data_IF_820295580471
#
_entry.id   IF_820295580471
#
_cell.length_a   1.000
_cell.length_b   1.000
_cell.length_c   1.000
_cell.angle_alpha   90.00
_cell.angle_beta   90.00
_cell.angle_gamma   90.00
#
_symmetry.space_group_name_H-M   'P 1'
#
loop_
_entity.id
_entity.type
_entity.pdbx_description
1 polymer ?
#
# COMPACT_ATOMS: atom_id res chain seq x y z
N UNK A 1 -18.74 -11.99 -5.46
CA UNK A 1 -18.94 -11.91 -4.24
C UNK A 1 -18.16 -13.20 -3.34
N UNK A 2 -16.76 -12.37 -2.68
CA UNK A 2 -15.97 -13.62 -1.82
C UNK A 2 -16.92 -14.03 -0.96
N UNK A 3 -17.32 -15.23 -0.42
CA UNK A 3 -17.56 -16.13 0.63
C UNK A 3 -17.10 -15.33 1.55
N UNK A 4 -17.49 -15.31 2.70
CA UNK A 4 -16.98 -15.47 3.86
C UNK A 4 -15.69 -16.60 4.40
N UNK A 5 -15.66 -17.62 4.17
CA UNK A 5 -15.18 -18.55 3.83
C UNK A 5 -13.22 -18.34 3.31
N UNK A 6 -13.97 -17.66 2.30
CA UNK A 6 -12.58 -17.39 1.15
C UNK A 6 -11.27 -15.78 2.05
N UNK A 7 -12.40 -15.14 2.92
CA UNK A 7 -12.29 -13.96 3.23
C UNK A 7 -11.39 -14.52 4.31
N UNK A 8 -11.79 -15.21 5.05
CA UNK A 8 -10.99 -16.04 6.53
C UNK A 8 -9.45 -16.75 6.00
N UNK A 9 -9.71 -17.24 5.27
CA UNK A 9 -8.66 -18.05 4.36
C UNK A 9 -7.26 -16.88 3.78
N UNK A 10 -7.71 -16.09 2.83
CA UNK A 10 -6.77 -14.96 2.83
C UNK A 10 -5.99 -14.07 4.00
N UNK A 11 -7.10 -13.95 4.81
CA UNK A 11 -6.56 -13.16 5.95
C UNK A 11 -5.77 -13.89 6.75
N UNK A 12 -5.80 -15.08 7.19
CA UNK A 12 -4.79 -16.29 7.75
C UNK A 12 -3.88 -16.61 6.53
N UNK A 13 -4.12 -16.12 5.23
CA UNK A 13 -2.51 -16.95 4.68
C UNK A 13 -1.69 -15.16 4.79
N UNK A 14 -2.16 -14.07 4.33
CA UNK A 14 -1.11 -12.82 5.08
C UNK A 14 -0.78 -12.81 6.48
N UNK A 15 -1.53 -13.16 7.37
CA UNK A 15 -0.90 -13.82 9.04
C UNK A 15 0.64 -14.62 8.67
N UNK A 16 0.13 -15.77 8.05
CA UNK A 16 1.17 -16.91 7.67
C UNK A 16 2.46 -16.21 6.82
N UNK A 17 2.16 -15.35 6.33
CA UNK A 17 3.20 -14.88 5.44
C UNK A 17 4.25 -13.63 6.35
N UNK A 18 3.05 -12.99 7.02
CA UNK A 18 4.20 -12.31 8.34
C UNK A 18 4.97 -13.48 9.33
N UNK A 19 4.34 -14.01 9.52
CA UNK A 19 5.03 -14.95 10.47
C UNK A 19 6.20 -15.53 10.06
N UNK A 20 6.37 -16.05 8.61
CA UNK A 20 7.27 -16.56 8.04
C UNK A 20 7.93 -15.54 7.92
N UNK A 21 8.21 -14.00 7.32
CA UNK A 21 8.56 -13.06 7.53
C UNK A 21 9.71 -12.83 8.73
N UNK A 22 8.94 -12.95 9.82
CA UNK A 22 10.00 -12.87 11.33
C UNK A 22 10.73 -13.78 11.64
N UNK A 23 10.31 -15.17 11.65
CA UNK A 23 10.49 -16.28 11.64
C UNK A 23 12.31 -16.96 11.23
N UNK A 24 11.94 -16.76 10.02
CA UNK A 24 12.85 -17.06 8.79
C UNK A 24 14.12 -15.95 8.73
N UNK A 25 14.64 -15.01 9.71
CA UNK A 25 15.24 -14.22 9.25
C UNK A 25 16.35 -13.93 10.95
N UNK A 26 17.78 -13.59 10.66
CA UNK A 26 18.52 -13.34 11.89
C UNK A 26 18.31 -12.21 12.59
N UNK A 27 17.49 -11.26 12.09
CA UNK A 27 17.36 -9.87 12.54
C UNK A 27 15.73 -9.53 12.56
N UNK A 28 15.26 -9.33 13.26
CA UNK A 28 13.71 -8.64 13.60
C UNK A 28 13.63 -7.82 12.63
N UNK A 29 12.01 -8.17 11.84
CA UNK A 29 11.81 -7.13 10.67
C UNK A 29 10.15 -7.02 10.84
N UNK A 30 9.40 -6.11 10.38
CA UNK A 30 8.27 -5.58 10.23
C UNK A 30 7.41 -7.05 10.03
N UNK A 31 6.54 -7.42 10.92
CA UNK A 31 5.79 -8.87 10.86
C UNK A 31 4.38 -8.38 10.35
N UNK A 32 4.83 -8.11 9.10
CA UNK A 32 3.35 -7.50 8.06
C UNK A 32 3.50 -8.51 6.61
N UNK A 33 2.19 -9.24 6.51
CA UNK A 33 1.69 -9.98 4.60
C UNK A 33 0.63 -9.56 4.45
N UNK A 34 0.65 -9.32 3.11
CA UNK A 34 -0.59 -9.25 2.24
C UNK A 34 -1.20 -10.17 1.12
N UNK A 35 -2.17 -10.25 0.61
CA UNK A 35 -2.63 -11.57 -0.51
C UNK A 35 -3.53 -10.20 -1.19
N UNK A 36 -3.06 -10.13 -2.69
CA UNK A 36 -4.14 -9.57 -3.54
C UNK A 36 -4.64 -10.05 -4.37
N UNK A 37 -5.74 -10.50 -4.39
CA UNK A 37 -6.88 -11.42 -5.33
C UNK A 37 -7.97 -10.38 -6.24
N UNK A 38 -7.87 -11.07 -7.15
CA UNK A 38 -8.84 -10.50 -8.37
C UNK A 38 -9.45 -11.65 -8.72
N UNK A 39 -11.18 -12.17 -9.26
CA UNK A 39 -11.59 -12.62 -9.69
C UNK A 39 -11.57 -14.35 -9.13
N UNK A 40 -11.19 -13.94 -7.71
CA UNK A 40 -10.98 -15.36 -7.47
C UNK A 40 -9.48 -15.92 -7.37
N UNK A 41 -8.74 -15.14 -8.18
CA UNK A 41 -7.42 -15.61 -8.35
C UNK A 41 -6.33 -14.61 -7.92
N UNK A 42 -5.51 -15.31 -6.77
CA UNK A 42 -4.27 -14.54 -5.81
C UNK A 42 -3.62 -14.29 -6.99
N UNK A 43 -3.23 -12.96 -7.38
CA UNK A 43 -2.32 -12.24 -8.27
C UNK A 43 -1.02 -11.73 -7.59
N UNK A 44 -1.03 -11.63 -6.19
CA UNK A 44 0.60 -11.42 -5.28
C UNK A 44 0.23 -12.10 -4.53
N UNK A 45 1.69 -12.38 -3.47
CA UNK A 45 1.90 -12.51 -2.23
C UNK A 45 3.09 -11.87 -1.87
N UNK A 46 2.77 -11.08 -0.66
CA UNK A 46 4.06 -9.89 0.13
C UNK A 46 3.98 -9.77 1.27
N UNK A 47 5.66 -9.76 2.00
CA UNK A 47 5.59 -9.38 2.92
C UNK A 47 6.66 -8.14 3.31
N UNK A 48 6.50 -7.28 4.39
CA UNK A 48 7.06 -6.14 4.47
C UNK A 48 8.50 -6.38 4.28
N UNK A 49 9.33 -5.64 3.46
CA UNK A 49 11.03 -5.91 3.35
C UNK A 49 11.78 -4.34 2.91
N UNK A 50 10.96 -3.49 3.92
CA UNK A 50 11.71 -2.24 3.82
C UNK A 50 12.95 -2.05 4.60
N UNK A 51 13.33 -3.42 5.38
CA UNK A 51 14.76 -3.04 6.48
C UNK A 51 15.86 -4.32 4.60
N UNK A 52 15.02 -4.83 3.83
CA UNK A 52 16.18 -5.96 3.08
C UNK A 52 16.36 -5.13 1.66
N UNK A 53 15.01 -4.01 1.45
CA UNK A 53 15.23 -2.93 -0.26
C UNK A 53 15.68 -1.64 0.45
N UNK A 54 16.18 -1.19 2.06
CA UNK A 54 16.16 -0.19 1.95
C UNK A 54 15.47 0.63 1.09
N UNK A 55 14.36 0.13 1.50
CA UNK A 55 13.27 1.54 1.03
C UNK A 55 11.92 1.51 1.87
N UNK A 56 11.82 2.87 2.91
CA UNK A 56 10.63 2.81 3.58
C UNK A 56 9.12 2.73 3.14
N UNK A 57 8.70 2.67 1.68
CA UNK A 57 7.80 2.17 1.30
C UNK A 57 7.44 0.83 0.92
N UNK A 58 8.67 0.09 1.19
CA UNK A 58 8.01 -1.76 0.75
C UNK A 58 7.37 -2.18 1.84
N UNK A 59 6.45 -1.66 2.29
CA UNK A 59 5.12 -2.54 2.95
C UNK A 59 4.64 -3.47 2.45
N UNK A 60 3.95 -4.68 3.17
CA UNK A 60 3.61 -5.53 2.33
C UNK A 60 2.27 -5.31 1.38
N UNK A 61 1.60 -4.31 1.45
CA UNK A 61 0.71 -4.31 0.90
C UNK A 61 1.18 -3.37 -0.28
N UNK A 62 2.24 -2.91 -0.45
CA UNK A 62 2.63 -2.22 -1.29
C UNK A 62 3.48 -2.84 -2.51
N UNK A 63 4.18 -3.99 -2.02
CA UNK A 63 4.90 -5.44 -2.59
C UNK A 63 3.65 -5.49 -3.28
N UNK A 64 2.52 -6.49 -2.97
CA UNK A 64 1.36 -6.85 -3.40
C UNK A 64 0.77 -6.03 -4.36
N UNK A 65 0.26 -4.56 -4.51
CA UNK A 65 0.02 -3.45 -5.14
C UNK A 65 0.92 -4.11 -6.98
N UNK A 66 2.40 -3.71 -5.92
CA UNK A 66 3.27 -3.61 -7.32
C UNK A 66 3.56 -5.07 -7.93
N UNK A 67 3.52 -6.01 -7.42
CA UNK A 67 3.28 -7.52 -7.80
C UNK A 67 2.63 -7.24 -8.63
N UNK A 68 1.34 -7.62 -8.07
CA UNK A 68 0.18 -7.51 -9.01
C UNK A 68 0.17 -7.15 -10.26
N UNK A 69 0.21 -5.83 -10.25
CA UNK A 69 0.12 -4.25 -10.98
C UNK A 69 1.55 -4.84 -12.57
N UNK A 70 2.21 -5.15 -12.12
CA UNK A 70 3.18 -5.82 -12.99
C UNK A 70 2.86 -7.11 -13.74
N UNK A 71 2.04 -8.02 -13.11
CA UNK A 71 1.82 -9.07 -13.71
C UNK A 71 0.66 -8.98 -14.32
N UNK A 72 -0.03 -7.90 -14.66
CA UNK A 72 -1.69 -7.22 -14.93
C UNK A 72 -0.90 -6.84 -16.22
N UNK A 73 0.35 -6.12 -16.37
CA UNK A 73 0.68 -5.24 -17.29
C UNK A 73 -0.12 -3.68 -17.43
N UNK A 74 -0.36 -3.54 -16.05
CA UNK A 74 -1.75 -2.37 -15.43
C UNK A 74 -1.68 -1.89 -14.71
N UNK A 75 -1.80 -0.47 -14.43
CA UNK A 75 -1.98 0.22 -12.98
C UNK A 75 -3.01 -0.21 -12.24
N UNK A 76 -4.07 -0.23 -13.31
CA UNK A 76 -5.75 -0.40 -12.72
C UNK A 76 -6.02 -1.70 -12.02
N UNK A 77 -6.32 -1.59 -10.82
CA UNK A 77 -6.13 -2.85 -10.28
C UNK A 77 -7.77 -2.81 -9.53
N UNK A 78 -8.44 -2.11 -10.21
CA UNK A 78 -10.42 -2.12 -9.87
C UNK A 78 -10.64 -3.27 -9.96
N UNK A 79 -11.62 -3.95 -9.38
CA UNK A 79 -12.77 -5.37 -9.15
C UNK A 79 -10.98 -6.22 -7.86
N UNK A 80 -10.30 -5.67 -7.49
CA UNK A 80 -9.23 -6.26 -6.76
C UNK A 80 -9.19 -6.64 -5.35
N UNK A 81 -9.15 -7.03 -4.43
CA UNK A 81 -9.22 -7.29 -3.05
C UNK A 81 -8.11 -7.29 -2.32
N UNK A 82 -7.94 -6.56 -1.52
CA UNK A 82 -6.08 -6.80 -0.39
C UNK A 82 -6.60 -7.49 0.96
N UNK A 83 -6.06 -8.68 1.50
CA UNK A 83 -6.06 -8.92 2.46
C UNK A 83 -4.81 -8.86 3.40
N UNK A 84 -4.86 -8.40 4.18
CA UNK A 84 -3.79 -7.45 5.27
C UNK A 84 -3.44 -7.92 6.17
N UNK A 85 -2.35 -8.39 7.03
CA UNK A 85 -2.31 -9.00 8.88
C UNK A 85 -2.58 -7.64 9.14
N UNK A 86 -2.04 -6.49 9.07
CA UNK A 86 -2.29 -5.40 9.87
C UNK A 86 -3.21 -4.48 9.47
N UNK A 87 -3.61 -3.23 9.83
CA UNK A 87 -4.48 -2.30 9.48
C UNK A 87 -3.23 -1.19 8.87
N UNK A 88 -3.69 -0.98 7.72
CA UNK A 88 -2.97 -0.44 6.00
C UNK A 88 -2.57 1.10 6.34
N UNK A 89 -1.32 1.40 6.23
CA UNK A 89 -1.31 2.62 6.91
C UNK A 89 -1.64 3.64 5.57
N UNK A 90 -1.08 5.35 6.11
CA UNK A 90 -1.71 6.11 4.86
C UNK A 90 -0.91 5.72 3.58
N UNK A 91 -0.15 5.47 3.57
CA UNK A 91 1.15 5.33 2.26
C UNK A 91 0.09 4.46 1.39
N UNK A 92 0.14 3.26 2.35
CA UNK A 92 -0.40 1.88 1.29
C UNK A 92 -1.99 1.98 0.93
N UNK A 93 -2.83 2.59 2.07
CA UNK A 93 -4.35 2.95 1.76
C UNK A 93 -4.42 4.16 0.56
N UNK A 94 -3.81 5.24 0.36
CA UNK A 94 -3.36 5.73 -1.26
C UNK A 94 -2.88 5.25 -1.95
N UNK A 95 -2.11 4.59 -2.31
CA UNK A 95 -2.03 3.61 -3.05
C UNK A 95 -2.58 2.66 -3.52
N UNK A 96 -3.61 2.02 -2.64
CA UNK A 96 -4.70 1.05 -2.97
C UNK A 96 -5.81 1.85 -3.81
N UNK A 97 -5.83 2.88 -3.60
CA UNK A 97 -6.83 3.68 -3.73
C UNK A 97 -6.68 4.18 -5.10
N UNK A 98 -5.24 4.87 -5.86
CA UNK A 98 -5.02 5.18 -7.22
C UNK A 98 -5.47 4.37 -7.65
N UNK A 99 -4.90 3.10 -7.04
CA UNK A 99 -4.80 1.77 -8.36
C UNK A 99 -6.28 1.25 -8.58
N UNK A 100 -7.37 1.55 -8.15
CA UNK A 100 -8.79 1.53 -8.11
C UNK A 100 -9.41 0.47 -7.08
N UNK A 101 -8.19 -0.10 -6.11
CA UNK A 101 -8.56 -0.84 -4.98
C UNK A 101 -9.97 -0.46 -4.22
N UNK A 102 -10.98 -0.99 -3.95
CA UNK A 102 -12.04 -0.62 -3.18
C UNK A 102 -12.58 -1.10 -1.71
N UNK A 103 -11.65 -2.19 -1.86
CA UNK A 103 -11.61 -3.35 -0.58
C UNK A 103 -10.34 -4.06 -0.26
N UNK A 104 -10.55 -3.65 1.35
CA UNK A 104 -9.30 -4.27 1.96
C UNK A 104 -9.76 -4.77 3.29
N UNK A 105 -9.46 -6.08 3.45
CA UNK A 105 -9.64 -6.42 4.86
C UNK A 105 -8.41 -6.92 5.75
N UNK A 106 -8.94 -6.41 6.58
CA UNK A 106 -7.41 -6.84 7.90
C UNK A 106 -7.60 -7.34 9.21
N UNK A 107 -6.79 -8.00 9.45
CA UNK A 107 -6.86 -8.96 10.56
C UNK A 107 -6.65 -8.37 12.09
N UNK A 108 -5.24 -7.60 11.93
CA UNK A 108 -5.13 -6.81 13.62
C UNK A 108 -5.35 -5.26 13.22
N UNK A 109 -6.05 -4.99 14.25
CA UNK A 109 -6.63 -3.52 14.36
C UNK A 109 -5.29 -2.69 15.04
N UNK A 110 -5.69 -1.02 14.74
CA UNK A 110 -4.15 -0.45 14.93
C UNK A 110 -3.98 -0.95 16.54
N UNK A 111 -5.12 -1.18 17.52
CA UNK A 111 -5.44 -0.50 18.87
C UNK A 111 -4.43 -2.07 19.54
N UNK A 112 -4.72 -3.15 18.30
CA UNK A 112 -3.73 -4.22 18.73
C UNK A 112 -2.22 -4.07 18.38
N UNK A 113 -2.01 -2.85 17.45
CA UNK A 113 -0.68 -3.08 17.10
C UNK A 113 0.14 -2.13 17.92
N UNK A 114 -0.69 -0.95 18.98
CA UNK A 114 -0.37 -0.28 19.50
C UNK A 114 0.56 -0.43 20.78
N UNK A 115 0.57 -1.58 21.35
CA UNK A 115 1.48 -1.98 22.50
C UNK A 115 2.82 -2.46 22.22
N UNK A 116 2.86 -3.14 20.43
CA UNK A 116 3.91 -3.01 20.05
C UNK A 116 4.55 -2.00 19.21
N UNK A 117 4.33 -1.02 18.93
CA UNK A 117 4.44 0.31 18.08
C UNK A 117 4.33 -0.06 16.64
N UNK A 118 3.56 -0.51 16.54
CA UNK A 118 3.03 -1.31 15.22
C UNK A 118 1.52 -0.99 14.45
N UNK A 119 1.31 0.12 15.21
CA UNK A 119 0.51 1.20 15.00
C UNK A 119 0.27 1.80 13.95
N UNK A 120 -0.69 2.05 12.76
CA UNK A 120 -0.86 2.86 11.70
C UNK A 120 -1.23 4.61 12.17
N UNK A 121 -1.54 4.77 13.26
CA UNK A 121 -2.57 5.79 13.63
C UNK A 121 -1.94 6.68 13.70
N UNK A 122 -0.63 6.94 13.92
CA UNK A 122 0.46 8.32 13.51
C UNK A 122 -0.15 8.93 12.55
N UNK A 123 0.21 8.01 10.85
CA UNK A 123 -0.42 8.44 9.99
C UNK A 123 -1.76 9.44 10.03
N UNK A 124 -3.03 8.65 10.12
CA UNK A 124 -3.93 8.94 9.96
C UNK A 124 -4.58 10.31 11.33
N UNK A 125 -4.00 10.26 12.48
CA UNK A 125 -3.78 11.85 13.03
C UNK A 125 -3.05 12.78 12.12
N UNK A 126 -1.79 12.54 11.40
CA UNK A 126 -0.98 13.46 11.30
C UNK A 126 -2.19 14.06 9.55
N UNK A 127 -2.75 13.29 9.07
CA UNK A 127 -3.21 13.74 7.83
C UNK A 127 -4.37 14.60 7.73
N UNK A 128 -5.12 14.45 9.50
CA UNK A 128 -6.22 14.84 10.01
C UNK A 128 -5.79 16.45 10.11
N UNK A 129 -4.76 16.77 10.69
CA UNK A 129 -4.19 17.90 10.86
C UNK A 129 -4.45 18.82 10.21
N UNK A 130 -4.75 20.78 10.37
CA UNK A 130 -4.51 21.45 9.16
C UNK A 130 -3.29 21.75 8.57
N UNK A 131 -2.85 21.65 7.44
CA UNK A 131 -1.53 21.68 6.32
C UNK A 131 -0.26 22.19 7.58
N UNK A 132 -0.77 23.47 8.01
CA UNK A 132 0.40 24.26 8.89
C UNK A 132 0.97 23.61 10.36
N UNK A 133 -0.34 22.73 10.50
CA UNK A 133 -0.02 21.98 11.81
C UNK A 133 0.94 20.92 11.68
N UNK A 134 1.32 19.83 10.70
CA UNK A 134 1.81 18.46 10.18
C UNK A 134 3.68 18.67 10.30
N UNK A 135 3.74 17.37 10.83
CA UNK A 135 5.32 17.41 10.94
C UNK A 135 6.19 17.95 9.64
N UNK A 136 5.42 17.51 8.42
CA UNK A 136 5.98 17.38 7.21
C UNK A 136 5.31 18.61 6.67
N UNK A 137 6.83 19.86 6.92
CA UNK A 137 6.26 21.42 5.78
C UNK A 137 6.24 20.93 4.45
N UNK A 138 4.96 21.65 3.56
CA UNK A 138 5.06 21.43 2.24
C UNK A 138 5.05 23.05 1.93
N UNK A 139 5.90 23.49 0.58
CA UNK A 139 6.77 24.61 0.81
C UNK A 139 6.94 24.70 -0.78
N UNK A 140 5.42 25.72 -0.69
CA UNK A 140 5.80 26.07 -2.47
C UNK A 140 6.85 27.15 -3.32
N UNK A 141 7.56 26.87 -3.88
CA UNK A 141 8.38 27.95 -4.73
C UNK A 141 7.97 28.02 -5.80
N UNK A 142 7.61 29.03 -6.26
CA UNK A 142 7.41 29.43 -7.69
C UNK A 142 8.38 29.25 -8.95
N UNK A 143 8.41 28.52 -9.47
CA UNK A 143 9.68 28.37 -10.55
C UNK A 143 8.99 27.62 -11.53
N UNK A 144 8.71 28.43 -12.45
CA UNK A 144 8.61 27.94 -13.95
C UNK A 144 10.09 27.89 -15.10
N UNK A 145 10.26 27.21 -15.68
CA UNK A 145 11.25 27.52 -16.58
C UNK A 145 11.07 28.08 -18.13
N UNK A 146 11.89 28.79 -18.65
CA UNK A 146 11.02 29.63 -19.64
C UNK A 146 11.06 29.41 -20.93
N UNK A 147 10.87 27.88 -20.91
CA UNK A 147 10.29 26.63 -22.32
C UNK A 147 8.97 26.47 -21.68
N UNK A 148 8.55 25.27 -22.40
CA UNK A 148 6.71 25.29 -22.11
C UNK A 148 6.44 24.65 -20.81
N UNK A 149 5.02 24.93 -20.54
CA UNK A 149 4.34 24.75 -19.68
C UNK A 149 4.50 23.37 -19.04
N UNK A 150 5.02 22.43 -17.96
CA UNK A 150 5.15 21.52 -18.39
C UNK A 150 4.09 20.34 -18.16
N UNK A 151 2.56 21.16 -17.36
CA UNK A 151 1.82 20.24 -17.35
C UNK A 151 0.92 21.07 -19.30
N UNK A 152 1.05 21.53 -19.96
CA UNK A 152 0.76 21.91 -21.39
C UNK A 152 1.64 20.74 -22.10
N UNK A 153 3.10 20.45 -22.02
CA UNK A 153 3.65 19.56 -22.57
C UNK A 153 3.13 18.03 -22.23
N UNK A 154 2.39 17.53 -20.91
CA UNK A 154 1.78 16.40 -20.83
C UNK A 154 0.88 16.23 -21.89
N UNK A 155 -0.19 17.29 -21.58
CA UNK A 155 -1.23 17.14 -21.83
C UNK A 155 -1.21 17.02 -23.38
N UNK A 156 -0.47 17.64 -24.28
CA UNK A 156 -0.15 17.27 -26.16
C UNK A 156 0.72 16.30 -26.06
N UNK A 157 1.11 15.41 -25.24
CA UNK A 157 2.19 14.35 -25.36
C UNK A 157 0.69 13.11 -25.00
N UNK A 158 -0.08 13.09 -23.94
CA UNK A 158 -1.31 12.04 -24.09
C UNK A 158 -2.35 12.11 -24.98
N UNK A 159 -2.40 13.37 -25.54
CA UNK A 159 -3.53 13.42 -26.47
C UNK A 159 -2.73 13.05 -28.45
N UNK A 160 -1.60 12.81 -27.89
CA UNK A 160 -0.62 12.33 -29.41
C UNK A 160 -1.18 10.82 -29.43
N UNK A 161 -1.16 10.13 -28.24
CA UNK A 161 -1.05 8.73 -27.88
C UNK A 161 -2.27 7.75 -28.05
N UNK A 162 -3.40 8.64 -27.85
CA UNK A 162 -4.95 8.07 -27.66
C UNK A 162 -5.24 7.99 -29.51
#
# INVERSE_FOLDING_TARGET
>A
MSNDNDTGKYLVESIRLAMGNVKGRKQATWPFGAVLVKDGQVLARAVNQVDDLCDPSAHAEMQAVRAAAKALGTTDLSGAVVYASGYPCTMCYTAMLFAGVKKVYYAYSNEDGEPYDLSAARGYVEFAKPEDQRELTLISHHVRDEGEDLYEAWQKAVATTA
#
